data_IF_558263564819
#
_entry.id   IF_558263564819
#
_cell.length_a   1.000
_cell.length_b   1.000
_cell.length_c   1.000
_cell.angle_alpha   90.00
_cell.angle_beta   90.00
_cell.angle_gamma   90.00
#
_symmetry.space_group_name_H-M   'P 1'
#
loop_
_entity.id
_entity.type
_entity.pdbx_description
1 polymer ?
#
# COMPACT_ATOMS: atom_id res chain seq x y z
N UNK A 1 -1.78 -27.78 -16.37
CA UNK A 1 -0.58 -26.75 -15.45
C UNK A 1 -1.31 -26.16 -14.67
N UNK A 2 -0.98 -26.51 -13.26
CA UNK A 2 -0.98 -25.36 -12.39
C UNK A 2 -0.67 -24.08 -12.24
N UNK A 3 -1.14 -22.85 -12.69
CA UNK A 3 -0.62 -21.45 -11.99
C UNK A 3 -0.25 -21.60 -11.09
N UNK A 4 0.44 -21.64 -10.35
CA UNK A 4 0.90 -21.39 -9.15
C UNK A 4 1.29 -19.71 -8.79
N UNK A 5 0.25 -19.09 -8.10
CA UNK A 5 -0.12 -18.06 -8.15
C UNK A 5 0.25 -17.76 -6.74
N UNK A 6 1.38 -16.58 -7.16
CA UNK A 6 2.35 -16.43 -5.76
C UNK A 6 2.18 -15.46 -4.74
N UNK A 7 2.10 -15.38 -3.69
CA UNK A 7 1.68 -14.98 -2.18
C UNK A 7 1.69 -13.70 -2.59
N UNK A 8 2.50 -12.51 -3.12
CA UNK A 8 2.18 -11.10 -3.72
C UNK A 8 0.91 -10.98 -4.66
N UNK A 9 0.34 -11.90 -5.31
CA UNK A 9 -0.49 -11.93 -6.54
C UNK A 9 -2.00 -12.49 -5.15
N UNK A 10 -1.74 -13.15 -4.43
CA UNK A 10 -3.29 -13.67 -3.61
C UNK A 10 -3.26 -11.99 -2.97
N UNK A 11 -1.87 -11.30 -2.41
CA UNK A 11 -1.95 -10.49 -0.98
C UNK A 11 -3.08 -9.21 -2.52
N UNK A 12 -2.38 -9.02 -3.71
CA UNK A 12 -3.02 -7.76 -4.65
C UNK A 12 -4.98 -8.45 -4.58
N UNK A 13 -4.77 -9.70 -5.17
CA UNK A 13 -6.13 -9.88 -5.83
C UNK A 13 -7.30 -10.14 -4.47
N UNK A 14 -6.94 -10.53 -3.35
CA UNK A 14 -7.68 -10.58 -2.27
C UNK A 14 -7.78 -8.72 -1.27
N UNK A 15 -7.21 -7.98 -1.87
CA UNK A 15 -6.91 -6.84 -1.54
C UNK A 15 -6.46 -6.71 0.31
N UNK A 16 -5.49 -7.30 0.24
CA UNK A 16 -5.27 -7.21 1.68
C UNK A 16 -3.77 -6.35 2.33
N UNK A 17 -4.23 -5.28 1.21
CA UNK A 17 -3.01 -4.13 1.18
C UNK A 17 -4.16 -2.57 2.06
N UNK A 18 -3.70 -2.26 2.94
CA UNK A 18 -4.14 -1.08 3.90
C UNK A 18 -3.07 -0.13 3.70
N UNK A 19 -4.04 1.11 4.15
CA UNK A 19 -3.22 2.46 4.20
C UNK A 19 -3.05 3.05 5.47
N UNK A 20 -2.23 3.20 6.01
CA UNK A 20 -1.55 4.08 7.64
C UNK A 20 -1.43 5.49 7.00
N UNK A 21 -2.16 6.42 7.76
CA UNK A 21 -2.06 8.00 7.29
C UNK A 21 -1.33 8.93 8.34
N UNK A 22 -0.15 9.21 7.82
CA UNK A 22 1.07 9.46 8.54
C UNK A 22 1.09 11.41 8.76
N UNK A 23 0.38 12.28 9.45
CA UNK A 23 0.07 13.72 9.26
C UNK A 23 1.45 14.60 8.78
N UNK A 24 1.42 15.43 8.55
CA UNK A 24 2.74 16.57 7.93
C UNK A 24 2.79 17.74 8.81
N UNK A 25 3.17 17.82 9.03
CA UNK A 25 3.49 19.22 10.60
C UNK A 25 4.20 20.21 9.54
N UNK A 26 3.50 21.52 9.48
CA UNK A 26 4.26 22.35 9.84
C UNK A 26 5.15 22.41 10.97
N UNK A 27 6.67 22.79 10.24
CA UNK A 27 7.69 23.52 11.83
C UNK A 27 7.28 24.82 11.82
N UNK A 28 6.71 25.44 11.06
CA UNK A 28 6.48 27.09 11.58
C UNK A 28 5.42 27.16 12.46
N UNK A 29 4.01 26.93 12.25
CA UNK A 29 2.89 26.76 13.00
C UNK A 29 2.67 25.60 14.16
N UNK A 30 3.07 24.42 13.27
CA UNK A 30 2.43 23.25 14.20
C UNK A 30 1.55 22.30 13.09
N UNK A 31 0.53 23.23 12.29
CA UNK A 31 -0.89 22.75 11.51
C UNK A 31 -0.17 21.60 10.78
N UNK A 32 -1.31 20.83 10.31
CA UNK A 32 -1.47 19.92 9.39
C UNK A 32 -1.24 20.38 8.17
N UNK A 33 -0.71 20.21 7.12
CA UNK A 33 -0.38 20.68 5.75
C UNK A 33 -0.58 19.48 4.68
N UNK A 34 -0.97 18.14 5.09
CA UNK A 34 -1.32 17.10 4.23
C UNK A 34 -1.01 15.98 5.22
N UNK A 35 -0.94 14.46 4.41
CA UNK A 35 -1.19 13.19 4.88
C UNK A 35 -0.08 12.45 3.95
N UNK A 36 0.65 11.55 4.59
CA UNK A 36 1.66 10.50 4.07
C UNK A 36 0.59 9.32 3.86
N UNK A 37 0.53 8.63 2.66
CA UNK A 37 -0.38 7.46 2.48
C UNK A 37 0.91 6.01 2.96
N UNK A 38 1.02 5.48 3.66
CA UNK A 38 1.72 4.25 4.14
C UNK A 38 1.17 2.84 3.71
N UNK A 39 1.28 2.22 3.11
CA UNK A 39 0.82 1.04 2.25
C UNK A 39 1.51 -0.37 3.53
N UNK A 40 1.07 -0.99 4.01
CA UNK A 40 0.38 -1.93 4.58
C UNK A 40 -0.35 -3.42 4.04
N UNK A 41 0.87 -4.55 3.69
CA UNK A 41 0.06 -5.70 3.83
C UNK A 41 -0.22 -6.62 4.87
N UNK A 42 -0.30 -7.68 5.16
CA UNK A 42 -1.29 -8.36 5.76
C UNK A 42 -0.47 -8.86 6.82
N UNK A 43 -0.60 -8.29 8.50
CA UNK A 43 -0.24 -7.94 9.85
C UNK A 43 0.29 -9.30 9.92
N UNK A 44 1.61 -9.00 10.89
CA UNK A 44 2.43 -10.60 10.57
C UNK A 44 3.37 -11.65 9.83
N UNK A 45 3.18 -10.73 8.68
CA UNK A 45 3.63 -11.50 7.47
C UNK A 45 4.33 -10.72 6.85
N UNK A 46 6.41 -10.70 6.10
CA UNK A 46 6.85 -9.88 5.63
C UNK A 46 6.55 -8.89 5.22
N UNK A 47 5.19 -9.22 4.23
CA UNK A 47 4.52 -8.12 3.64
C UNK A 47 3.36 -7.59 4.09
N UNK A 48 3.72 -7.05 5.48
CA UNK A 48 2.94 -6.18 6.37
C UNK A 48 4.47 -4.17 6.26
N UNK A 49 5.56 -5.12 5.70
CA UNK A 49 6.24 -3.95 5.51
C UNK A 49 6.00 -3.53 3.86
N UNK A 50 6.18 -2.10 3.19
CA UNK A 50 5.61 -1.67 2.05
C UNK A 50 6.97 -2.48 1.02
N UNK A 51 8.41 -1.79 1.97
CA UNK A 51 9.47 -2.29 1.28
C UNK A 51 9.34 -4.19 0.92
N UNK A 52 8.80 -5.05 1.15
CA UNK A 52 8.81 -6.62 0.79
C UNK A 52 7.39 -6.53 0.08
N UNK A 53 6.51 -5.96 -0.22
CA UNK A 53 6.10 -5.73 -1.01
C UNK A 53 6.37 -5.28 -2.38
N UNK A 54 7.14 -4.00 -2.78
CA UNK A 54 7.60 -3.27 -3.89
C UNK A 54 8.57 -4.69 -4.26
N UNK A 55 9.54 -4.69 -3.17
CA UNK A 55 10.28 -6.06 -3.82
C UNK A 55 10.50 -7.21 -4.47
N UNK A 56 9.18 -7.61 -3.62
CA UNK A 56 8.66 -8.94 -4.26
C UNK A 56 7.64 -8.78 -5.37
N UNK A 57 7.09 -7.95 -5.60
CA UNK A 57 6.31 -7.30 -6.79
C UNK A 57 6.88 -7.03 -8.16
N UNK A 58 8.39 -6.42 -7.73
CA UNK A 58 9.29 -5.99 -8.59
C UNK A 58 10.28 -7.51 -9.02
N UNK A 59 10.46 -8.27 -8.31
CA UNK A 59 10.87 -9.76 -8.17
C UNK A 59 10.05 -10.71 -9.33
N UNK A 60 8.83 -10.67 -9.06
CA UNK A 60 7.80 -11.59 -9.74
C UNK A 60 7.23 -10.70 -11.26
N UNK A 61 7.61 -9.34 -11.26
CA UNK A 61 7.01 -8.69 -12.77
C UNK A 61 5.12 -8.36 -12.68
N UNK A 62 4.67 -8.15 -10.96
CA UNK A 62 3.83 -7.49 -10.84
C UNK A 62 3.57 -6.32 -10.52
N UNK A 63 4.56 -5.45 -10.40
CA UNK A 63 4.92 -4.09 -10.06
C UNK A 63 3.48 -3.39 -10.61
N UNK A 64 3.17 -3.14 -11.48
CA UNK A 64 2.04 -2.38 -12.22
C UNK A 64 0.77 -2.88 -11.69
N UNK A 65 0.13 -4.22 -11.43
CA UNK A 65 -0.91 -4.49 -10.31
C UNK A 65 -0.48 -3.98 -8.89
N UNK A 66 0.47 -3.94 -7.99
CA UNK A 66 0.68 -3.10 -7.27
C UNK A 66 0.47 -2.35 -6.75
N UNK A 67 0.90 -1.32 -7.99
CA UNK A 67 0.69 0.21 -8.05
C UNK A 67 -0.65 0.85 -8.06
N UNK A 68 -1.37 -0.32 -9.29
CA UNK A 68 -2.89 0.39 -9.36
C UNK A 68 -3.78 -0.09 -8.20
N UNK A 69 -3.61 -0.82 -7.55
CA UNK A 69 -4.34 -0.87 -6.45
C UNK A 69 -4.10 -0.18 -5.67
N UNK A 70 -2.99 0.09 -5.29
CA UNK A 70 -2.33 0.94 -4.00
C UNK A 70 -2.71 2.24 -4.57
N UNK A 71 -3.23 2.57 -5.83
CA UNK A 71 -3.44 4.41 -6.11
C UNK A 71 -5.40 4.15 -5.87
N UNK A 72 -6.04 3.03 -6.30
CA UNK A 72 -7.26 3.04 -6.17
C UNK A 72 -7.64 2.91 -4.29
N UNK A 73 -6.94 2.42 -3.64
CA UNK A 73 -7.14 2.41 -2.31
C UNK A 73 -6.57 3.92 -1.63
N UNK A 74 -5.98 4.61 -2.19
CA UNK A 74 -5.56 5.98 -1.58
C UNK A 74 -6.44 6.78 -2.28
N UNK A 75 -6.97 6.77 -3.01
CA UNK A 75 -8.51 7.92 -3.79
C UNK A 75 -9.35 7.57 -2.79
N UNK A 76 -10.24 6.66 -2.37
CA UNK A 76 -11.33 6.15 -1.75
C UNK A 76 -10.84 6.89 -0.13
N UNK A 77 -9.94 7.42 0.26
CA UNK A 77 -9.75 7.56 1.72
C UNK A 77 -9.46 9.14 1.91
N UNK A 78 -8.84 9.72 0.80
CA UNK A 78 -8.63 11.26 0.61
C UNK A 78 -10.16 11.87 0.28
N UNK A 79 -11.28 11.22 0.01
CA UNK A 79 -12.46 11.31 0.06
C UNK A 79 -13.50 11.38 1.39
N UNK A 80 -12.94 10.32 2.11
CA UNK A 80 -13.65 10.59 3.93
C UNK A 80 -12.25 11.46 4.43
N UNK A 81 -11.56 11.99 3.86
CA UNK A 81 -10.47 13.07 4.99
C UNK A 81 -10.94 14.64 5.03
N UNK A 82 -12.38 14.82 4.25
CA UNK A 82 -12.94 15.81 4.27
C UNK A 82 -13.99 15.82 5.58
#
# INVERSE_FOLDING_TARGET
MVIQTSQINEIIIQEQITAHYQPIFSLHNGEIIGYEALSRGPINTPYHSPIALIETAEAEGCMWELEYTLSELMDEVIKGIK
#
